data_IF_676608431779
#
_entry.id   IF_676608431779
#
_cell.length_a   1.000
_cell.length_b   1.000
_cell.length_c   1.000
_cell.angle_alpha   90.00
_cell.angle_beta   90.00
_cell.angle_gamma   90.00
#
_symmetry.space_group_name_H-M   'P 1'
#
loop_
_entity.id
_entity.type
_entity.pdbx_description
1 polymer ?
#
# COMPACT_ATOMS: atom_id res chain seq x y z
N UNK A 1 -3.76 -11.19 25.63
CA UNK A 1 -2.83 -11.62 25.55
C UNK A 1 -3.54 -13.28 25.32
N UNK A 2 -4.98 -13.61 25.57
CA UNK A 2 -5.85 -14.80 24.75
C UNK A 2 -6.79 -14.22 23.77
N UNK A 3 -7.10 -13.16 23.38
CA UNK A 3 -8.50 -12.82 22.41
C UNK A 3 -8.51 -12.25 21.50
N UNK A 4 -7.55 -11.65 20.77
CA UNK A 4 -6.54 -11.44 19.42
C UNK A 4 -6.69 -12.87 19.29
N UNK A 5 -6.24 -13.87 19.84
CA UNK A 5 -6.26 -15.75 18.78
C UNK A 5 -7.11 -16.00 18.53
N UNK A 6 -8.35 -15.71 19.65
CA UNK A 6 -9.73 -16.65 19.31
C UNK A 6 -10.49 -16.45 18.01
N UNK A 7 -10.70 -14.86 17.59
CA UNK A 7 -10.98 -14.37 16.63
C UNK A 7 -10.88 -14.81 15.34
N UNK A 8 -9.74 -15.29 14.83
CA UNK A 8 -8.91 -15.32 13.61
C UNK A 8 -8.59 -16.90 13.63
N UNK A 9 -9.82 -17.88 13.66
CA UNK A 9 -10.16 -18.89 13.47
C UNK A 9 -10.79 -18.95 12.01
N UNK A 10 -10.08 -20.11 11.38
CA UNK A 10 -10.13 -20.05 9.83
C UNK A 10 -11.65 -20.84 9.66
N UNK A 11 -12.00 -21.17 10.65
CA UNK A 11 -13.15 -22.14 10.54
C UNK A 11 -14.50 -21.57 11.02
N UNK A 12 -14.38 -20.33 11.37
CA UNK A 12 -15.62 -19.33 11.89
C UNK A 12 -15.82 -18.05 10.90
N UNK A 13 -15.27 -18.07 9.84
CA UNK A 13 -15.20 -17.13 8.28
C UNK A 13 -15.85 -15.98 9.17
N UNK A 14 -15.01 -15.03 8.96
CA UNK A 14 -15.35 -13.20 9.10
C UNK A 14 -15.91 -12.88 7.70
N UNK A 15 -17.05 -12.75 7.19
CA UNK A 15 -17.58 -12.62 6.61
C UNK A 15 -17.67 -11.07 6.08
N UNK A 16 -17.18 -10.55 5.44
CA UNK A 16 -16.64 -8.98 5.12
C UNK A 16 -17.79 -8.47 4.21
N UNK A 17 -18.51 -9.25 3.81
CA UNK A 17 -20.16 -8.60 3.42
C UNK A 17 -20.80 -8.22 4.60
N UNK A 18 -20.91 -9.21 5.38
CA UNK A 18 -21.31 -8.45 6.58
C UNK A 18 -21.50 -7.61 7.78
N UNK A 19 -19.94 -7.33 7.24
CA UNK A 19 -19.44 -6.51 7.92
C UNK A 19 -19.83 -5.04 7.99
N UNK A 20 -20.28 -4.16 9.18
CA UNK A 20 -20.97 -2.90 9.33
C UNK A 20 -20.02 -2.10 8.17
N UNK A 21 -20.46 -1.17 7.31
CA UNK A 21 -20.20 -0.25 6.85
C UNK A 21 -20.01 1.36 7.30
N UNK A 22 -20.30 1.33 8.76
CA UNK A 22 -20.87 2.26 9.55
C UNK A 22 -19.79 2.36 10.87
N UNK A 23 -19.65 3.89 11.29
CA UNK A 23 -18.18 4.01 12.45
C UNK A 23 -18.81 3.39 13.35
N UNK A 24 -17.94 2.70 14.09
CA UNK A 24 -18.55 1.89 15.29
C UNK A 24 -19.23 2.62 16.75
N UNK A 25 -20.41 2.61 16.43
CA UNK A 25 -21.51 3.82 17.68
C UNK A 25 -20.98 3.12 18.96
N UNK A 26 -20.25 2.35 19.73
CA UNK A 26 -19.97 2.12 21.00
C UNK A 26 -18.83 2.28 21.42
N UNK A 27 -17.98 2.93 20.66
CA UNK A 27 -16.44 3.34 20.71
C UNK A 27 -16.18 4.62 19.90
N UNK A 28 -16.46 5.65 20.56
CA UNK A 28 -15.98 7.39 19.97
C UNK A 28 -14.82 7.32 18.96
N UNK A 29 -13.64 6.98 19.51
CA UNK A 29 -12.11 6.64 19.43
C UNK A 29 -12.59 5.85 18.17
N UNK A 30 -12.61 4.20 18.33
CA UNK A 30 -13.04 3.86 16.83
C UNK A 30 -13.74 4.72 15.67
N UNK A 31 -14.35 5.37 16.25
CA UNK A 31 -15.41 5.58 15.01
C UNK A 31 -14.74 7.08 14.36
N UNK A 32 -13.95 7.64 15.03
CA UNK A 32 -12.73 8.55 14.43
C UNK A 32 -11.57 7.82 13.84
N UNK A 33 -11.47 7.18 14.21
CA UNK A 33 -10.39 5.88 13.56
C UNK A 33 -11.06 5.56 12.11
N UNK A 34 -12.35 4.93 12.54
CA UNK A 34 -13.02 4.69 11.25
C UNK A 34 -13.55 6.07 9.97
N UNK A 35 -13.74 7.32 10.48
CA UNK A 35 -14.18 8.48 9.64
C UNK A 35 -12.59 8.46 8.80
N UNK A 36 -11.68 8.40 9.60
CA UNK A 36 -10.50 8.86 8.62
C UNK A 36 -10.14 8.00 7.66
N UNK A 37 -10.49 6.25 8.30
CA UNK A 37 -10.21 5.49 6.92
C UNK A 37 -11.03 6.04 5.87
N UNK A 38 -12.47 6.26 5.98
CA UNK A 38 -13.45 6.50 5.08
C UNK A 38 -13.16 7.47 4.21
N UNK A 39 -12.51 8.88 5.37
CA UNK A 39 -12.07 10.07 4.20
C UNK A 39 -10.62 9.70 3.24
N UNK A 40 -9.74 9.05 3.56
CA UNK A 40 -8.66 8.24 3.24
C UNK A 40 -9.10 7.68 1.98
N UNK A 41 -10.00 6.75 1.95
CA UNK A 41 -10.48 6.06 0.85
C UNK A 41 -11.03 7.16 -0.05
N UNK A 42 -11.82 7.71 0.14
CA UNK A 42 -12.20 9.07 -0.96
C UNK A 42 -10.93 9.36 -1.65
N UNK A 43 -9.89 9.88 -0.95
CA UNK A 43 -9.03 11.26 -0.91
C UNK A 43 -7.94 10.22 -2.08
N UNK A 44 -7.96 8.86 -1.68
CA UNK A 44 -7.22 7.51 -2.42
C UNK A 44 -7.63 7.31 -4.04
N UNK A 45 -8.97 7.67 -3.97
CA UNK A 45 -9.92 7.28 -5.33
C UNK A 45 -9.85 8.05 -6.17
N UNK A 46 -9.30 9.34 -5.66
CA UNK A 46 -8.97 10.59 -6.73
C UNK A 46 -7.87 11.04 -7.03
N UNK A 47 -6.56 10.06 -6.01
CA UNK A 47 -5.43 10.39 -6.26
C UNK A 47 -5.09 9.06 -7.60
N UNK A 48 -5.78 7.95 -7.54
CA UNK A 48 -5.70 6.68 -7.66
C UNK A 48 -5.91 7.44 -9.74
N UNK A 49 -6.95 7.96 -10.00
CA UNK A 49 -7.53 8.25 -10.87
C UNK A 49 -6.32 9.77 -11.50
N UNK A 50 -6.28 10.52 -10.84
CA UNK A 50 -4.83 11.15 -11.41
C UNK A 50 -3.98 10.59 -11.77
N UNK A 51 -3.34 9.67 -11.08
CA UNK A 51 -2.17 9.11 -11.26
C UNK A 51 -2.08 8.06 -12.70
N UNK A 52 -3.43 7.23 -12.92
CA UNK A 52 -3.46 6.44 -14.04
C UNK A 52 -3.06 7.65 -15.41
N UNK A 53 -3.93 9.08 -15.31
CA UNK A 53 -3.70 9.79 -16.19
C UNK A 53 -2.85 10.67 -16.11
N UNK A 54 -1.82 10.18 -15.25
CA UNK A 54 -0.01 11.03 -15.12
C UNK A 54 0.46 11.15 -16.57
N UNK A 55 0.95 12.05 -17.28
CA UNK A 55 1.29 12.32 -18.10
C UNK A 55 3.43 13.29 -17.87
N UNK A 56 4.23 12.54 -18.50
CA UNK A 56 5.23 12.99 -17.84
C UNK A 56 5.91 14.11 -18.15
N UNK A 57 6.46 14.94 -18.24
CA UNK A 57 6.73 16.47 -18.63
C UNK A 57 8.46 16.21 -19.65
N UNK A 58 8.11 15.12 -20.13
CA UNK A 58 9.46 14.60 -21.37
C UNK A 58 9.93 15.48 -22.08
N UNK A 59 9.23 16.48 -22.74
CA UNK A 59 9.15 17.78 -23.77
C UNK A 59 9.69 18.62 -22.95
N UNK A 60 9.08 19.25 -22.00
CA UNK A 60 9.56 20.29 -21.20
C UNK A 60 10.95 19.91 -20.91
N UNK A 61 11.48 18.88 -20.20
CA UNK A 61 12.99 18.18 -19.43
C UNK A 61 13.70 18.16 -20.91
N UNK A 62 13.14 17.78 -22.01
CA UNK A 62 14.51 17.62 -23.48
C UNK A 62 14.69 18.91 -24.11
N UNK A 63 13.75 20.04 -23.65
CA UNK A 63 13.93 21.49 -24.32
C UNK A 63 14.94 22.56 -23.27
N UNK A 64 14.88 22.13 -22.01
CA UNK A 64 15.85 22.69 -20.84
C UNK A 64 16.70 22.44 -21.18
N UNK A 65 17.22 20.68 -21.56
CA UNK A 65 18.18 20.28 -21.62
C UNK A 65 18.87 20.68 -22.82
N UNK A 66 18.66 20.69 -24.25
CA UNK A 66 18.79 21.11 -25.20
C UNK A 66 18.92 22.79 -25.36
N UNK A 67 18.94 23.39 -24.20
CA UNK A 67 18.87 25.34 -23.99
C UNK A 67 19.93 25.61 -22.43
N UNK A 68 20.61 24.83 -22.49
CA UNK A 68 21.24 25.03 -20.86
C UNK A 68 21.87 26.11 -20.55
N UNK A 69 22.13 26.82 -21.65
CA UNK A 69 22.78 28.55 -21.58
C UNK A 69 21.57 29.65 -21.63
N UNK A 70 20.65 28.78 -22.28
CA UNK A 70 19.36 30.15 -22.27
C UNK A 70 18.49 30.43 -20.74
N UNK A 71 18.70 31.14 -20.04
CA UNK A 71 18.18 31.46 -18.42
C UNK A 71 16.55 31.40 -19.00
N UNK A 72 16.25 31.93 -19.63
CA UNK A 72 14.83 31.99 -19.84
C UNK A 72 13.87 30.80 -19.67
N UNK A 73 14.92 30.23 -20.63
CA UNK A 73 13.91 27.93 -21.28
C UNK A 73 14.56 27.62 -19.58
N UNK A 74 15.41 27.68 -18.91
CA UNK A 74 15.51 26.99 -18.09
C UNK A 74 14.44 27.70 -16.79
N UNK A 75 14.21 28.42 -16.71
CA UNK A 75 13.45 28.90 -15.80
C UNK A 75 11.95 28.48 -16.59
N UNK A 76 11.39 28.89 -17.76
CA UNK A 76 10.37 28.17 -18.08
C UNK A 76 10.39 26.49 -17.77
N UNK A 77 11.37 25.89 -18.18
CA UNK A 77 11.82 24.04 -18.10
C UNK A 77 11.19 23.78 -16.66
N UNK A 78 11.96 24.55 -15.82
CA UNK A 78 11.68 24.59 -14.21
C UNK A 78 10.09 24.62 -13.39
N UNK A 79 9.63 25.97 -13.75
CA UNK A 79 8.27 26.35 -13.81
C UNK A 79 7.14 25.25 -14.52
N UNK A 80 7.01 24.96 -15.20
CA UNK A 80 6.53 23.69 -16.23
C UNK A 80 6.16 22.57 -15.63
N UNK A 81 7.31 22.09 -14.38
CA UNK A 81 7.32 21.01 -13.82
C UNK A 81 6.46 21.40 -12.45
N UNK A 82 6.25 22.36 -12.32
CA UNK A 82 5.13 22.33 -10.57
C UNK A 82 3.90 21.77 -10.68
N UNK A 83 3.35 21.95 -11.80
CA UNK A 83 1.75 20.65 -11.54
C UNK A 83 2.34 19.16 -11.86
N UNK A 84 3.30 18.67 -11.93
CA UNK A 84 3.39 17.19 -11.56
C UNK A 84 4.29 17.14 -10.73
N UNK A 85 5.40 18.20 -10.26
CA UNK A 85 5.75 18.20 -8.96
C UNK A 85 4.65 18.54 -7.39
N UNK A 86 4.02 19.08 -7.59
CA UNK A 86 2.53 19.04 -6.91
C UNK A 86 1.85 17.84 -6.88
N UNK A 87 1.64 17.55 -7.68
CA UNK A 87 1.11 16.12 -7.87
C UNK A 87 1.78 14.82 -6.77
N UNK A 88 2.76 15.05 -7.69
CA UNK A 88 3.73 13.94 -6.72
C UNK A 88 4.40 14.25 -5.04
N UNK A 89 4.26 15.47 -4.89
CA UNK A 89 3.90 15.95 -3.22
C UNK A 89 2.53 15.62 -2.89
N UNK A 90 1.25 15.69 -3.30
CA UNK A 90 0.31 15.23 -3.13
C UNK A 90 0.38 13.55 -2.60
N UNK A 91 0.88 12.62 -3.63
CA UNK A 91 1.13 11.72 -3.45
C UNK A 91 2.24 11.01 -2.48
N UNK A 92 3.16 11.58 -1.87
CA UNK A 92 4.35 11.62 -1.27
C UNK A 92 3.07 12.16 0.47
N UNK A 93 2.50 12.91 0.72
CA UNK A 93 2.16 13.49 2.19
C UNK A 93 0.27 12.12 1.96
N UNK A 94 -0.09 11.68 0.67
CA UNK A 94 -0.82 11.31 1.23
C UNK A 94 -0.36 9.49 1.68
N UNK A 95 1.01 9.17 1.28
CA UNK A 95 1.45 7.97 1.63
C UNK A 95 1.67 8.02 3.53
N UNK A 96 2.29 8.96 3.90
CA UNK A 96 2.20 9.51 5.29
C UNK A 96 0.58 9.45 6.02
N UNK A 97 0.11 10.61 5.78
CA UNK A 97 -1.33 10.28 6.27
C UNK A 97 -1.90 8.70 6.12
N UNK A 98 -1.77 7.66 4.98
CA UNK A 98 -2.20 6.67 5.08
C UNK A 98 -1.52 5.52 5.91
N UNK A 99 -0.42 5.92 6.13
CA UNK A 99 0.24 4.85 6.96
C UNK A 99 0.34 5.77 8.79
N UNK A 100 0.03 6.94 8.87
CA UNK A 100 -0.55 7.31 9.96
C UNK A 100 -1.54 6.35 10.24
N UNK A 101 -3.03 6.21 9.65
CA UNK A 101 -4.07 5.94 9.81
C UNK A 101 -3.82 4.25 9.86
N UNK A 102 -2.74 3.82 9.70
CA UNK A 102 -3.17 2.83 9.67
C UNK A 102 -2.52 1.85 10.80
N UNK A 103 -1.68 2.68 11.37
CA UNK A 103 -0.97 2.50 12.91
C UNK A 103 -1.93 3.05 13.91
N UNK A 104 -3.16 3.72 13.15
CA UNK A 104 -4.38 3.91 14.38
C UNK A 104 -4.99 2.87 14.09
N UNK A 105 -5.21 2.07 12.98
CA UNK A 105 -6.09 0.77 13.21
C UNK A 105 -5.30 -0.19 13.59
N UNK A 106 -4.62 -0.22 13.29
CA UNK A 106 -4.07 -1.78 14.03
C UNK A 106 -3.77 -1.51 16.05
N UNK A 107 -3.56 -0.11 16.10
CA UNK A 107 -3.85 -0.14 17.63
C UNK A 107 -4.95 0.25 18.12
N UNK A 108 -6.02 0.52 17.37
CA UNK A 108 -7.31 0.12 17.87
C UNK A 108 -8.22 -1.19 18.01
N UNK A 109 -7.25 -2.17 16.94
CA UNK A 109 -7.61 -3.22 16.37
C UNK A 109 -7.12 -4.06 17.66
N UNK A 110 -6.47 -3.85 18.44
CA UNK A 110 -5.61 -4.62 19.23
C UNK A 110 -5.60 -4.40 20.66
N UNK A 111 -6.88 -3.33 20.95
CA UNK A 111 -7.18 -2.14 22.42
C UNK A 111 -8.89 -2.61 22.42
N UNK A 112 -9.82 -2.94 21.29
CA UNK A 112 -11.00 -3.36 21.23
C UNK A 112 -11.20 -4.29 21.68
N UNK A 113 -12.49 -4.99 22.80
CA UNK A 113 -12.74 -6.06 22.49
C UNK A 113 -14.50 -6.65 22.20
N UNK A 114 -14.78 -4.98 21.06
CA UNK A 114 -15.81 -5.13 20.94
C UNK A 114 -16.03 -5.88 19.35
N UNK A 115 -16.59 -7.06 18.86
CA UNK A 115 -16.80 -7.49 17.71
C UNK A 115 -17.06 -6.70 16.21
N UNK A 116 -18.25 -5.81 16.56
CA UNK A 116 -18.56 -5.16 15.56
C UNK A 116 -17.46 -3.80 15.35
N UNK A 117 -17.12 -3.67 16.35
CA UNK A 117 -15.40 -2.23 15.59
C UNK A 117 -14.22 -2.85 15.10
N UNK A 118 -14.05 -4.44 15.99
CA UNK A 118 -12.98 -4.84 14.89
C UNK A 118 -13.53 -5.30 13.70
N UNK A 119 -14.71 -5.67 13.29
CA UNK A 119 -15.42 -6.04 11.76
C UNK A 119 -15.17 -4.53 11.24
N UNK A 120 -15.88 -3.43 11.21
CA UNK A 120 -15.64 -2.36 10.95
C UNK A 120 -14.26 -2.18 10.70
N UNK A 121 -13.49 -2.17 11.16
CA UNK A 121 -11.92 -1.67 11.16
C UNK A 121 -11.45 -2.58 10.20
N UNK A 122 -11.78 -3.62 10.54
CA UNK A 122 -10.68 -4.86 9.47
C UNK A 122 -10.73 -4.99 8.28
N UNK A 123 -12.35 -4.32 7.81
CA UNK A 123 -13.12 -4.27 6.62
C UNK A 123 -12.11 -2.58 6.19
N UNK A 124 -12.22 -1.97 6.99
CA UNK A 124 -11.64 -0.32 6.74
C UNK A 124 -9.80 -0.59 6.33
N UNK A 125 -9.44 -1.43 7.47
CA UNK A 125 -7.99 -1.64 6.59
C UNK A 125 -7.64 -2.66 5.70
N UNK A 126 -8.43 -3.57 5.01
CA UNK A 126 -8.50 -4.34 3.84
C UNK A 126 -8.74 -3.50 2.61
N UNK A 127 -10.31 -1.67 2.83
CA UNK A 127 -10.17 -1.37 2.04
C UNK A 127 -8.71 -0.63 1.73
N UNK A 128 -8.10 -0.22 2.58
CA UNK A 128 -6.96 0.25 2.53
C UNK A 128 -5.61 -0.07 2.15
N UNK A 129 -5.32 -1.06 2.56
CA UNK A 129 -4.80 -2.00 1.94
C UNK A 129 -4.79 -2.11 0.06
N UNK A 130 -6.24 -2.59 -0.15
CA UNK A 130 -6.61 -2.58 -1.52
C UNK A 130 -6.31 -1.02 -2.51
N UNK A 131 -6.07 -0.18 -1.94
CA UNK A 131 -6.16 1.08 -2.37
C UNK A 131 -4.41 1.57 -2.35
N UNK A 132 -3.55 1.01 -1.35
CA UNK A 132 -2.42 1.33 -1.45
C UNK A 132 -1.78 0.45 -2.93
N UNK A 133 -2.70 -1.01 -2.90
CA UNK A 133 -1.85 -1.99 -3.91
C UNK A 133 -2.01 -1.38 -5.14
N UNK A 134 -2.99 -0.60 -5.24
CA UNK A 134 -3.45 0.04 -6.71
C UNK A 134 -3.05 1.30 -6.46
N UNK A 135 -2.57 2.37 -5.63
CA UNK A 135 -1.39 3.28 -6.42
C UNK A 135 -0.12 2.84 -6.03
N UNK A 136 0.18 2.37 -5.18
CA UNK A 136 2.04 1.15 -5.70
C UNK A 136 1.86 1.01 -7.47
N UNK A 137 0.83 0.12 -7.46
CA UNK A 137 0.86 -0.71 -8.83
C UNK A 137 1.09 0.23 -9.73
N UNK A 138 -0.14 1.22 -9.82
CA UNK A 138 -0.02 2.39 -10.99
C UNK A 138 1.03 3.22 -10.77
N UNK A 139 1.76 3.71 -9.90
CA UNK A 139 3.17 4.22 -9.88
C UNK A 139 4.19 3.32 -10.64
N UNK A 140 4.44 2.04 -10.33
CA UNK A 140 5.51 1.48 -11.22
C UNK A 140 5.67 1.16 -12.47
N UNK A 141 4.40 1.40 -13.27
CA UNK A 141 4.16 1.59 -14.35
C UNK A 141 4.10 3.26 -14.89
N UNK A 142 4.24 4.36 -14.22
CA UNK A 142 4.95 4.93 -14.64
C UNK A 142 6.42 5.42 -14.29
N UNK A 143 7.12 5.23 -15.05
CA UNK A 143 8.77 5.54 -14.65
C UNK A 143 8.82 7.43 -15.02
N UNK A 144 8.19 8.00 -15.29
CA UNK A 144 7.82 9.18 -15.72
C UNK A 144 8.15 10.22 -14.31
N UNK A 145 6.90 9.15 -13.44
CA UNK A 145 6.98 10.29 -11.89
C UNK A 145 8.48 10.69 -11.26
N UNK A 146 9.36 9.38 -11.67
CA UNK A 146 10.62 9.76 -10.81
C UNK A 146 11.44 10.58 -12.11
N UNK A 147 11.69 10.37 -13.26
CA UNK A 147 11.78 11.42 -14.26
C UNK A 147 11.67 12.97 -13.78
N UNK A 148 10.71 13.44 -14.13
CA UNK A 148 10.47 14.57 -13.96
C UNK A 148 10.54 15.29 -12.32
N UNK A 149 10.65 14.11 -11.03
CA UNK A 149 11.57 14.54 -9.92
C UNK A 149 12.63 15.11 -10.15
N UNK A 150 13.26 13.76 -10.34
CA UNK A 150 14.94 13.90 -10.67
C UNK A 150 15.49 15.34 -11.56
N UNK A 151 14.86 15.38 -12.80
CA UNK A 151 14.72 16.88 -13.01
C UNK A 151 14.68 17.99 -12.30
N UNK A 152 13.25 17.87 -11.83
CA UNK A 152 13.09 19.37 -10.66
C UNK A 152 14.15 19.37 -9.99
N UNK A 153 14.42 18.02 -9.23
CA UNK A 153 15.46 18.35 -7.81
C UNK A 153 16.79 18.58 -8.25
N UNK A 154 17.33 18.04 -9.47
CA UNK A 154 18.48 19.14 -10.43
C UNK A 154 18.43 20.48 -10.18
N UNK A 155 17.22 20.96 -10.88
CA UNK A 155 16.81 22.49 -11.50
C UNK A 155 16.95 23.30 -10.28
N UNK A 156 16.43 22.62 -8.94
CA UNK A 156 16.26 22.87 -7.58
C UNK A 156 17.32 23.89 -6.85
N UNK A 157 18.33 23.58 -7.02
CA UNK A 157 20.00 24.19 -6.05
C UNK A 157 19.96 25.86 -7.20
N UNK A 158 19.53 25.81 -8.11
CA UNK A 158 19.92 27.49 -8.79
C UNK A 158 18.25 28.19 -8.65
N UNK A 159 17.36 27.34 -8.16
CA UNK A 159 16.24 28.35 -8.19
C UNK A 159 15.59 27.96 -6.87
N UNK A 160 16.17 28.01 -5.64
CA UNK A 160 15.68 27.75 -4.12
C UNK A 160 15.82 28.86 -3.82
N UNK A 161 15.97 29.94 -4.60
CA UNK A 161 14.95 31.48 -3.96
C UNK A 161 13.56 31.37 -4.59
N UNK A 162 13.08 30.72 -5.22
CA UNK A 162 11.89 30.78 -6.38
C UNK A 162 10.61 30.81 -5.18
N UNK A 163 9.97 31.94 -4.94
CA UNK A 163 8.65 31.87 -4.15
C UNK A 163 7.60 30.98 -4.15
N UNK A 164 7.11 30.13 -5.46
CA UNK A 164 6.20 29.36 -5.62
C UNK A 164 6.80 27.92 -5.48
N UNK A 165 7.93 27.43 -4.87
CA UNK A 165 8.48 26.01 -5.04
C UNK A 165 7.35 25.24 -4.46
N UNK A 166 6.89 24.28 -5.29
CA UNK A 166 6.01 22.88 -4.91
C UNK A 166 6.80 22.51 -3.60
N UNK A 167 7.96 21.92 -3.78
CA UNK A 167 8.62 21.24 -2.76
C UNK A 167 10.07 21.74 -2.76
N UNK A 168 10.41 21.96 -1.44
CA UNK A 168 11.75 23.03 -1.05
C UNK A 168 13.28 21.41 -0.95
N UNK A 169 14.06 22.56 -0.70
CA UNK A 169 15.41 21.41 -0.90
C UNK A 169 15.31 20.99 0.64
N UNK A 170 14.45 21.14 1.89
CA UNK A 170 14.23 20.25 3.10
C UNK A 170 13.44 18.99 3.00
N UNK A 171 12.67 19.24 2.16
CA UNK A 171 11.59 17.81 1.53
C UNK A 171 12.35 17.22 0.35
N UNK A 172 13.02 17.65 -0.76
CA UNK A 172 13.43 17.43 -1.84
C UNK A 172 14.01 15.60 -1.20
N UNK A 173 14.58 15.51 -0.57
CA UNK A 173 15.26 14.57 -0.45
C UNK A 173 14.49 13.65 -0.23
N UNK A 174 13.39 13.57 0.89
CA UNK A 174 12.48 12.58 1.24
C UNK A 174 11.33 12.42 0.02
N UNK A 175 10.97 13.23 -0.81
CA UNK A 175 10.36 12.75 -1.70
C UNK A 175 11.36 11.64 -2.92
N UNK A 176 12.62 12.52 -2.99
CA UNK A 176 13.18 11.52 -4.22
C UNK A 176 13.52 10.26 -3.70
N UNK A 177 13.49 9.95 -2.35
CA UNK A 177 13.16 8.30 -1.35
C UNK A 177 12.23 7.31 -1.91
N UNK A 178 10.92 8.67 -1.49
CA UNK A 178 9.70 8.05 -2.29
C UNK A 178 9.46 7.50 -3.64
N UNK A 179 10.02 8.51 -4.44
CA UNK A 179 9.48 7.96 -5.58
C UNK A 179 10.52 6.99 -6.69
N UNK A 180 11.65 6.59 -5.59
CA UNK A 180 12.82 5.36 -6.25
C UNK A 180 12.21 4.50 -5.61
N UNK A 181 11.10 4.57 -4.62
CA UNK A 181 10.61 2.90 -4.70
C UNK A 181 9.84 2.50 -5.03
N UNK A 182 9.76 0.86 -5.67
CA UNK A 182 9.08 0.60 -6.29
C UNK A 182 7.21 0.51 -5.60
N UNK A 183 7.37 0.09 -4.18
CA UNK A 183 5.81 0.09 -3.93
C UNK A 183 6.11 0.76 -2.82
N UNK A 184 5.96 2.73 -3.05
CA UNK A 184 6.13 3.58 -1.63
C UNK A 184 5.40 3.47 -0.94
N UNK A 185 4.28 3.32 -0.72
CA UNK A 185 3.06 2.99 0.09
C UNK A 185 3.17 1.98 1.50
N UNK A 186 3.27 0.80 0.48
CA UNK A 186 3.78 -0.61 1.50
C UNK A 186 5.59 -0.04 2.20
N UNK A 187 6.18 0.44 1.30
CA UNK A 187 7.71 0.78 1.57
C UNK A 187 7.43 1.82 2.90
N UNK A 188 6.78 2.90 2.62
CA UNK A 188 6.34 3.57 4.21
C UNK A 188 5.89 2.62 5.62
N UNK A 189 4.90 1.89 5.10
CA UNK A 189 4.27 0.77 6.27
C UNK A 189 5.48 0.31 7.03
N UNK A 190 5.97 -0.92 6.21
CA UNK A 190 7.42 -0.98 6.59
C UNK A 190 8.12 -0.60 7.19
N UNK A 191 9.10 0.39 7.18
CA UNK A 191 9.34 1.32 7.65
C UNK A 191 8.53 1.81 9.39
N UNK A 192 7.69 2.41 9.38
CA UNK A 192 6.83 2.33 10.52
C UNK A 192 6.62 0.79 11.40
N UNK A 193 6.26 0.08 10.60
CA UNK A 193 6.18 -0.88 11.70
C UNK A 193 7.77 -1.63 11.92
N UNK A 194 8.58 -1.21 11.37
CA UNK A 194 10.09 -2.29 11.83
C UNK A 194 10.78 -0.88 13.32
N UNK A 195 10.10 0.58 12.78
CA UNK A 195 10.46 1.19 13.70
C UNK A 195 9.53 1.10 15.40
N UNK A 196 8.34 0.74 15.51
CA UNK A 196 7.16 0.23 16.30
C UNK A 196 7.78 -0.83 16.58
N UNK A 197 8.73 -2.25 16.15
CA UNK A 197 8.75 -3.12 16.94
C UNK A 197 10.11 -2.73 17.88
N UNK A 198 11.14 -1.77 16.95
CA UNK A 198 12.61 -1.60 17.72
C UNK A 198 12.19 -0.88 18.98
N UNK A 199 11.30 0.14 19.45
CA UNK A 199 10.65 0.91 20.62
C UNK A 199 10.10 -0.06 21.34
N UNK A 200 9.89 -1.33 21.01
CA UNK A 200 9.12 -2.09 21.89
C UNK A 200 7.80 -1.93 22.21
N UNK A 201 7.01 -1.11 20.83
CA UNK A 201 5.57 -1.20 20.35
C UNK A 201 4.89 -2.54 20.26
N UNK A 202 3.66 -2.84 20.34
CA UNK A 202 3.00 -3.80 20.22
C UNK A 202 3.92 -5.40 19.28
N UNK A 203 4.11 -6.22 20.54
CA UNK A 203 5.18 -7.21 20.21
C UNK A 203 4.01 -8.30 19.25
N UNK A 204 2.55 -7.92 18.84
CA UNK A 204 1.92 -8.96 18.09
C UNK A 204 1.82 -8.84 16.46
N UNK A 205 2.27 -8.33 16.58
CA UNK A 205 2.09 -7.17 14.98
C UNK A 205 2.85 -8.12 13.81
N UNK A 206 3.32 -8.90 13.48
CA UNK A 206 3.73 -10.45 13.12
C UNK A 206 2.50 -11.66 13.54
N UNK A 207 1.99 -11.96 14.40
CA UNK A 207 0.88 -12.98 14.46
C UNK A 207 -0.24 -12.18 13.59
N UNK A 208 -0.67 -10.81 13.81
CA UNK A 208 -1.44 -10.00 13.15
C UNK A 208 -1.73 -10.02 11.78
N UNK A 209 -0.48 -9.94 11.12
CA UNK A 209 -0.46 -9.74 10.49
C UNK A 209 -0.22 -11.27 8.85
N UNK A 210 -0.17 -12.40 10.32
CA UNK A 210 -0.14 -13.83 9.38
C UNK A 210 -1.62 -14.03 9.62
N UNK A 211 -2.41 -13.66 10.97
CA UNK A 211 -3.69 -14.06 10.98
C UNK A 211 -4.35 -13.31 9.93
N UNK A 212 -4.56 -12.33 10.04
CA UNK A 212 -5.14 -11.16 8.87
C UNK A 212 -5.17 -11.81 7.53
N UNK A 213 -3.84 -12.04 7.05
CA UNK A 213 -3.62 -12.40 5.72
C UNK A 213 -4.42 -13.35 5.28
N UNK A 214 -4.32 -14.66 6.34
CA UNK A 214 -5.24 -16.05 6.76
C UNK A 214 -6.58 -15.90 6.12
N UNK A 215 -6.92 -14.92 7.07
CA UNK A 215 -8.17 -14.59 6.79
C UNK A 215 -8.77 -13.73 5.39
N UNK A 216 -8.08 -13.42 5.27
CA UNK A 216 -8.12 -12.62 3.62
C UNK A 216 -8.00 -13.33 2.48
N UNK A 217 -7.51 -14.55 2.92
CA UNK A 217 -7.22 -15.54 2.01
C UNK A 217 -8.28 -16.51 1.70
N UNK A 218 -8.93 -17.21 2.59
CA UNK A 218 -10.32 -17.91 3.11
C UNK A 218 -11.34 -17.04 2.82
N UNK A 219 -11.51 -16.01 3.21
CA UNK A 219 -12.83 -15.03 2.89
C UNK A 219 -12.75 -14.80 1.30
N UNK A 220 -11.83 -14.36 0.55
CA UNK A 220 -11.58 -14.47 -0.77
C UNK A 220 -11.87 -15.61 -1.41
N UNK A 221 -11.25 -17.06 -0.93
CA UNK A 221 -11.90 -17.85 -1.65
C UNK A 221 -13.28 -18.70 -1.46
N UNK A 222 -14.02 -18.35 -0.52
CA UNK A 222 -15.60 -18.16 0.04
C UNK A 222 -16.04 -17.08 -0.96
N UNK A 223 -16.03 -16.20 -0.83
CA UNK A 223 -16.51 -15.18 -1.55
C UNK A 223 -16.50 -15.65 -3.19
N UNK A 224 -15.37 -16.14 -3.65
CA UNK A 224 -15.47 -16.79 -5.04
C UNK A 224 -16.67 -17.84 -5.14
N UNK A 225 -16.71 -18.89 -4.59
CA UNK A 225 -17.47 -19.88 -4.63
C UNK A 225 -18.75 -19.85 -4.08
N UNK A 226 -19.24 -18.63 -3.16
CA UNK A 226 -20.54 -18.43 -3.36
C UNK A 226 -21.02 -17.01 -4.07
N UNK A 227 -20.53 -17.00 -5.23
CA UNK A 227 -20.73 -15.70 -6.47
C UNK A 227 -20.97 -14.78 -5.65
N UNK A 228 -19.91 -14.28 -4.74
CA UNK A 228 -19.95 -12.86 -4.36
C UNK A 228 -19.43 -12.01 -4.67
N UNK A 229 -19.66 -10.34 -4.35
CA UNK A 229 -19.18 -9.82 -5.28
C UNK A 229 -17.77 -9.41 -5.65
N UNK A 230 -17.22 -9.30 -7.09
CA UNK A 230 -16.01 -9.26 -7.50
C UNK A 230 -15.14 -8.31 -6.61
N UNK A 231 -15.57 -7.09 -6.20
CA UNK A 231 -14.73 -5.60 -5.71
C UNK A 231 -14.62 -6.71 -4.36
N UNK A 232 -15.42 -7.68 -3.99
CA UNK A 232 -15.33 -7.96 -2.32
C UNK A 232 -14.19 -8.58 -2.32
N UNK A 233 -13.67 -10.03 -3.34
CA UNK A 233 -12.99 -10.62 -4.08
C UNK A 233 -11.95 -9.94 -4.29
N UNK A 234 -11.43 -9.20 -5.14
CA UNK A 234 -10.42 -7.88 -5.33
C UNK A 234 -10.25 -7.56 -4.09
N UNK A 235 -10.77 -6.76 -2.81
CA UNK A 235 -9.99 -6.27 -1.92
C UNK A 235 -9.34 -7.15 -1.22
N UNK A 236 -9.90 -8.01 -1.09
CA UNK A 236 -9.67 -9.61 0.00
C UNK A 236 -8.00 -10.01 -0.64
N UNK A 237 -7.75 -10.14 -1.48
CA UNK A 237 -6.83 -10.56 -2.25
C UNK A 237 -5.50 -9.29 -2.44
N UNK A 238 -5.87 -7.90 -2.93
CA UNK A 238 -5.06 -6.99 -2.49
C UNK A 238 -4.54 -7.15 -1.24
N UNK A 239 -5.61 -7.02 -0.23
CA UNK A 239 -4.92 -7.05 1.30
C UNK A 239 -4.57 -8.27 1.46
N UNK A 240 -4.60 -9.44 1.33
CA UNK A 240 -3.86 -10.69 1.47
C UNK A 240 -1.96 -10.20 0.53
N UNK A 241 -2.22 -9.82 -0.49
CA UNK A 241 -1.20 -9.59 -1.18
C UNK A 241 -0.45 -8.40 -0.42
N UNK A 242 -0.45 -7.00 -0.19
CA UNK A 242 -0.17 -6.31 0.49
C UNK A 242 0.22 -6.79 1.59
N UNK A 243 -0.19 -7.81 2.85
CA UNK A 243 0.04 -8.41 4.11
C UNK A 243 1.35 -9.48 3.87
N UNK A 244 0.97 -9.94 2.69
CA UNK A 244 2.55 -10.75 2.52
C UNK A 244 3.57 -10.24 2.71
N UNK A 245 3.61 -9.06 1.38
CA UNK A 245 4.79 -7.79 1.47
C UNK A 245 5.31 -7.48 2.78
N UNK A 246 4.34 -7.01 3.29
CA UNK A 246 5.10 -6.43 5.02
C UNK A 246 5.17 -7.75 5.52
N UNK A 247 4.47 -8.81 5.80
CA UNK A 247 4.97 -9.96 6.51
C UNK A 247 6.41 -10.24 6.17
N UNK A 248 6.81 -10.68 5.04
CA UNK A 248 7.81 -11.02 4.08
C UNK A 248 9.19 -10.30 3.97
N UNK A 249 8.80 -8.71 5.02
CA UNK A 249 9.87 -8.02 4.81
C UNK A 249 10.75 -7.83 6.63
N UNK A 250 8.63 -7.86 7.45
CA UNK A 250 9.25 -7.67 8.54
C UNK A 250 9.50 -8.75 9.38
N UNK A 251 9.48 -10.41 9.02
CA UNK A 251 9.84 -11.85 9.79
C UNK A 251 11.20 -11.55 9.14
N UNK A 252 11.90 -11.95 10.43
CA UNK A 252 13.70 -12.39 9.60
C UNK A 252 13.57 -14.14 8.54
N UNK A 253 12.88 -14.69 8.92
CA UNK A 253 12.73 -16.01 8.09
C UNK A 253 12.11 -15.93 6.64
N UNK A 254 11.15 -14.67 6.39
CA UNK A 254 10.34 -14.60 5.33
C UNK A 254 8.94 -15.46 5.90
N UNK A 255 7.95 -14.96 4.45
CA UNK A 255 6.76 -15.62 4.04
C UNK A 255 6.76 -16.84 4.16
N UNK A 256 7.48 -17.42 3.06
CA UNK A 256 7.77 -18.47 2.34
C UNK A 256 8.58 -19.92 2.87
N UNK A 257 8.43 -20.21 4.04
CA UNK A 257 9.23 -20.92 5.06
C UNK A 257 8.27 -22.29 5.39
N UNK A 258 8.78 -23.43 4.92
CA UNK A 258 7.58 -24.83 5.31
C UNK A 258 6.68 -24.61 6.43
N UNK A 259 7.35 -23.74 7.09
CA UNK A 259 6.25 -23.89 8.99
C UNK A 259 5.95 -22.39 9.20
N UNK A 260 5.82 -21.68 8.05
CA UNK A 260 5.59 -20.65 8.34
C UNK A 260 4.18 -20.48 8.62
N UNK A 261 4.08 -19.15 9.50
CA UNK A 261 2.38 -18.70 10.22
C UNK A 261 1.51 -18.37 8.88
N UNK A 262 1.51 -17.89 7.24
CA UNK A 262 0.94 -17.82 6.68
C UNK A 262 1.29 -19.18 5.64
N UNK A 263 -0.29 -19.71 5.16
CA UNK A 263 -0.21 -20.77 4.23
C UNK A 263 -0.22 -20.14 2.94
N UNK A 264 1.07 -20.03 2.17
CA UNK A 264 1.14 -19.48 1.06
C UNK A 264 0.80 -19.97 -0.08
N UNK A 265 0.50 -21.60 0.35
CA UNK A 265 0.15 -22.49 -1.12
C UNK A 265 -1.51 -22.23 -0.97
N UNK A 266 -2.18 -22.07 -0.06
CA UNK A 266 -3.48 -21.81 -0.15
C UNK A 266 -3.41 -19.77 -0.74
N UNK A 267 -2.78 -19.52 0.05
CA UNK A 267 -2.82 -18.05 -0.70
C UNK A 267 -3.25 -17.76 -2.42
N UNK A 268 -1.79 -18.77 -2.93
CA UNK A 268 -1.36 -18.75 -4.47
C UNK A 268 -2.59 -19.54 -4.99
N UNK A 269 -2.96 -20.82 -4.30
CA UNK A 269 -4.03 -21.58 -5.05
C UNK A 269 -4.99 -20.54 -5.45
N UNK A 270 -5.56 -20.12 -4.30
CA UNK A 270 -7.07 -19.24 -4.18
C UNK A 270 -7.05 -18.19 -5.47
N UNK A 271 -5.94 -17.43 -5.76
CA UNK A 271 -5.79 -16.63 -6.54
C UNK A 271 -5.42 -17.26 -7.91
N UNK A 272 -4.96 -18.70 -7.65
CA UNK A 272 -4.80 -19.19 -8.96
C UNK A 272 -6.49 -19.91 -9.26
N UNK A 273 -7.15 -19.88 -8.55
CA UNK A 273 -8.56 -20.60 -8.97
C UNK A 273 -9.35 -19.35 -9.17
N UNK A 274 -8.95 -17.86 -8.88
CA UNK A 274 -9.52 -16.69 -9.50
C UNK A 274 -9.92 -16.62 -11.06
N UNK A 275 -10.96 -16.34 -11.74
CA UNK A 275 -11.17 -16.21 -12.85
C UNK A 275 -11.00 -14.66 -13.24
N UNK A 276 -9.97 -13.96 -12.85
CA UNK A 276 -10.04 -12.73 -13.70
C UNK A 276 -8.32 -12.17 -13.60
N UNK A 277 -8.58 -10.68 -14.64
CA UNK A 277 -7.09 -10.68 -15.06
C UNK A 277 -6.44 -9.95 -14.40
N UNK A 278 -6.48 -9.74 -13.05
CA UNK A 278 -6.05 -8.84 -11.84
C UNK A 278 -5.62 -9.70 -11.14
N UNK A 279 -5.43 -11.28 -11.06
CA UNK A 279 -4.85 -12.33 -11.06
C UNK A 279 -3.05 -12.14 -10.92
N UNK A 280 -2.80 -11.78 -12.69
CA UNK A 280 -1.83 -12.00 -12.65
C UNK A 280 -0.93 -10.50 -11.97
N UNK A 281 -1.46 -9.54 -11.64
CA UNK A 281 -0.87 -8.27 -10.93
C UNK A 281 -0.35 -8.57 -9.79
N UNK A 282 -1.44 -9.92 -8.88
CA UNK A 282 -0.83 -9.78 -7.20
C UNK A 282 0.12 -10.61 -7.22
N UNK A 283 -0.04 -11.97 -8.13
CA UNK A 283 1.36 -12.90 -8.37
C UNK A 283 2.92 -12.31 -8.80
N UNK A 284 2.54 -11.16 -10.17
CA UNK A 284 3.70 -10.22 -10.07
C UNK A 284 4.21 -9.47 -8.80
N UNK A 285 3.51 -8.83 -8.16
CA UNK A 285 3.57 -8.34 -6.84
C UNK A 285 4.34 -9.51 -5.84
N UNK A 286 3.74 -10.31 -5.82
CA UNK A 286 4.30 -11.68 -4.61
C UNK A 286 6.10 -11.72 -5.01
N UNK A 287 6.28 -11.87 -6.41
CA UNK A 287 7.03 -12.73 -6.76
C UNK A 287 8.04 -11.25 -6.89
N UNK A 288 8.16 -10.30 -7.00
CA UNK A 288 8.64 -9.26 -7.29
C UNK A 288 8.98 -8.21 -6.32
N UNK A 289 8.35 -8.06 -5.23
CA UNK A 289 8.37 -7.21 -3.76
C UNK A 289 8.45 -7.76 -2.62
N UNK A 290 8.61 -9.16 -2.90
CA UNK A 290 8.69 -10.35 -1.20
C UNK A 290 10.07 -9.90 -1.64
N UNK A 291 10.75 -10.14 -0.61
CA UNK A 291 12.32 -9.99 -0.11
C UNK A 291 12.75 -12.09 -0.67
N UNK A 292 12.07 -12.05 -0.10
CA UNK A 292 12.52 -14.06 0.41
C UNK A 292 11.96 -15.26 -0.50
N UNK A 293 10.73 -14.55 -2.15
CA UNK A 293 10.15 -15.45 -3.20
C UNK A 293 11.27 -16.28 -3.58
N UNK A 294 12.33 -15.55 -4.00
CA UNK A 294 13.77 -16.46 -4.87
C UNK A 294 14.54 -17.88 -4.15
N UNK A 295 13.91 -17.45 -2.39
CA UNK A 295 14.71 -18.53 -2.00
C UNK A 295 12.65 -19.70 -1.24
N UNK A 296 12.28 -19.30 -1.78
CA UNK A 296 11.08 -19.88 -1.88
C UNK A 296 11.04 -21.09 -2.32
N UNK A 297 10.53 -22.94 -1.24
CA UNK A 297 10.52 -24.19 -2.22
C UNK A 297 10.36 -23.75 -3.17
N UNK A 298 10.95 -24.93 -4.00
CA UNK A 298 10.39 -25.25 -5.79
C UNK A 298 8.75 -25.47 -6.28
N UNK A 299 8.31 -26.02 -4.54
CA UNK A 299 6.76 -26.55 -5.06
C UNK A 299 6.30 -25.51 -4.76
N UNK A 300 6.14 -24.13 -4.42
CA UNK A 300 5.50 -22.48 -4.13
C UNK A 300 6.40 -22.04 -5.43
N UNK A 301 7.10 -22.10 -5.99
CA UNK A 301 7.61 -21.36 -7.17
C UNK A 301 7.45 -22.07 -8.23
N UNK A 302 6.78 -22.77 -8.51
CA UNK A 302 6.21 -23.59 -9.60
C UNK A 302 4.42 -22.96 -9.63
N UNK A 303 3.93 -22.51 -8.39
CA UNK A 303 2.50 -22.09 -8.21
C UNK A 303 2.29 -20.95 -8.69
N UNK A 304 3.40 -19.67 -9.18
CA UNK A 304 3.47 -18.61 -9.52
C UNK A 304 3.65 -18.95 -11.60
N UNK A 305 4.00 -20.24 -11.93
CA UNK A 305 3.99 -20.22 -13.06
C UNK A 305 2.56 -20.37 -13.92
N UNK A 306 2.53 -19.44 -15.03
CA UNK A 306 1.53 -19.79 -15.96
C UNK A 306 1.64 -21.25 -16.93
#
# INVERSE_FOLDING_TARGET
MGQIFAYFHPAAGFDFEKAPNVPPSDDEEAARVWEEVSRLLETKKDAYEKLKTYQGNGEIIRESMANPKDEAKQIEGFEGMFPNINRIKSLFLLSKDTNACIQKVITKLSESENEETKAALLKGLASLLEQIFNIDWAKMHKPEIQNDFSFYRRSLEKHSSHPELPVDDAVAGHVSMFVAQANPFIKSIITSLETRKREGGTPEIIPFLSNFTNMCAASAYAAQKGNQCEDNVNMLYAAMTVCIVLYDSLEPNGAFTKHGRIDIKKCINGLNSWDSEKKTQYLNSLKYSTRTFQKAPNSVQKLFKD
#
